data_IF_029165813341
#
_entry.id   IF_029165813341
#
_cell.length_a   1.000
_cell.length_b   1.000
_cell.length_c   1.000
_cell.angle_alpha   90.00
_cell.angle_beta   90.00
_cell.angle_gamma   90.00
#
_symmetry.space_group_name_H-M   'P 1'
#
loop_
_entity.id
_entity.type
_entity.pdbx_description
1 polymer ?
#
# COMPACT_ATOMS: atom_id res chain seq x y z
N UNK A 1 10.18 8.56 -31.05
CA UNK A 1 11.55 8.84 -30.18
C UNK A 1 12.43 7.25 -29.58
N UNK A 2 13.76 7.38 -29.85
CA UNK A 2 14.49 6.01 -29.52
C UNK A 2 13.59 5.11 -28.55
N UNK A 3 13.25 3.79 -28.77
CA UNK A 3 12.57 3.29 -28.51
C UNK A 3 13.95 1.75 -28.27
N UNK A 4 15.27 2.75 -27.36
CA UNK A 4 16.76 2.02 -27.48
C UNK A 4 16.51 1.71 -25.91
N UNK A 5 16.91 0.43 -25.75
CA UNK A 5 16.89 -0.60 -24.39
C UNK A 5 18.28 0.35 -23.65
N UNK A 6 17.87 1.17 -22.15
CA UNK A 6 18.83 1.43 -21.62
C UNK A 6 19.10 0.83 -20.60
N UNK A 7 20.53 0.40 -19.80
CA UNK A 7 20.53 -0.11 -18.73
C UNK A 7 20.19 0.69 -17.47
N UNK A 8 19.80 0.46 -16.34
CA UNK A 8 19.25 1.72 -15.51
C UNK A 8 19.78 0.82 -14.27
N UNK A 9 20.33 -0.42 -13.78
CA UNK A 9 21.20 -0.79 -12.76
C UNK A 9 21.91 -2.01 -13.37
N UNK A 10 22.84 -2.41 -12.49
CA UNK A 10 24.03 -3.41 -12.91
C UNK A 10 24.96 -4.03 -11.37
N UNK A 11 23.86 -4.81 -10.67
CA UNK A 11 24.37 -5.16 -9.40
C UNK A 11 24.45 -6.22 -9.31
N UNK A 12 25.71 -6.66 -7.74
CA UNK A 12 25.22 -8.10 -7.44
C UNK A 12 24.48 -7.97 -6.39
N UNK A 13 23.53 -9.71 -6.28
CA UNK A 13 22.50 -9.53 -5.47
C UNK A 13 22.16 -11.63 -5.48
N UNK A 14 21.29 -11.77 -5.16
CA UNK A 14 21.02 -12.97 -4.85
C UNK A 14 19.46 -13.75 -5.09
N UNK A 15 19.30 -14.63 -5.84
CA UNK A 15 17.67 -15.31 -6.26
C UNK A 15 17.94 -16.21 -5.96
N UNK A 16 16.29 -16.36 -5.71
CA UNK A 16 15.53 -18.27 -5.66
C UNK A 16 14.60 -18.17 -6.21
N UNK A 17 14.30 -19.17 -7.17
CA UNK A 17 13.28 -19.86 -7.53
C UNK A 17 12.31 -20.74 -7.06
N UNK A 18 10.82 -19.79 -6.22
CA UNK A 18 10.50 -20.47 -5.45
C UNK A 18 9.45 -21.33 -6.00
N UNK A 19 8.51 -21.03 -7.01
CA UNK A 19 8.06 -21.51 -7.68
C UNK A 19 7.91 -21.54 -8.80
N UNK A 20 8.94 -23.25 -9.62
CA UNK A 20 8.81 -23.88 -11.03
C UNK A 20 7.82 -24.54 -11.87
N UNK A 21 7.43 -23.80 -12.62
CA UNK A 21 6.03 -24.24 -13.58
C UNK A 21 4.75 -24.53 -12.43
N UNK A 22 4.47 -24.11 -11.22
CA UNK A 22 3.27 -24.36 -10.75
C UNK A 22 3.50 -24.70 -9.92
N UNK A 23 4.67 -25.12 -9.23
CA UNK A 23 4.89 -26.30 -8.67
C UNK A 23 6.38 -25.61 -7.29
N UNK A 24 6.02 -25.24 -6.23
CA UNK A 24 6.81 -24.93 -5.24
C UNK A 24 7.56 -25.84 -5.27
N UNK A 25 8.96 -25.31 -5.04
CA UNK A 25 10.39 -25.80 -4.64
C UNK A 25 10.94 -26.05 -3.10
N UNK A 26 10.38 -26.74 -2.88
CA UNK A 26 10.47 -27.15 -1.29
C UNK A 26 12.07 -26.81 -0.27
N UNK A 27 12.77 -27.26 -1.73
CA UNK A 27 14.47 -27.17 -1.11
C UNK A 27 15.53 -26.33 -2.36
N UNK A 28 14.77 -25.07 -2.41
CA UNK A 28 15.32 -24.35 -3.26
C UNK A 28 16.11 -22.89 -2.15
N UNK A 29 17.43 -23.05 -2.99
CA UNK A 29 18.45 -22.20 -2.21
C UNK A 29 18.89 -21.00 -2.67
N UNK A 30 19.33 -20.02 -2.16
CA UNK A 30 19.73 -18.53 -2.55
C UNK A 30 20.75 -18.63 -3.44
N UNK A 31 20.90 -18.12 -4.69
CA UNK A 31 22.53 -18.29 -5.71
C UNK A 31 22.51 -17.02 -5.57
N UNK A 32 24.12 -16.64 -5.45
CA UNK A 32 24.60 -15.37 -6.19
C UNK A 32 24.46 -15.21 -7.45
N UNK A 33 23.81 -14.08 -8.00
CA UNK A 33 23.76 -13.47 -8.98
C UNK A 33 24.43 -12.02 -9.76
N UNK A 34 24.29 -11.98 -10.70
CA UNK A 34 24.76 -10.53 -11.33
C UNK A 34 23.30 -10.05 -11.90
N UNK A 35 22.62 -9.06 -11.09
CA UNK A 35 21.08 -8.49 -11.98
C UNK A 35 21.19 -7.59 -12.60
N UNK A 36 21.04 -7.27 -13.67
CA UNK A 36 20.83 -6.42 -14.93
C UNK A 36 19.27 -5.92 -14.85
N UNK A 37 18.80 -4.10 -14.76
CA UNK A 37 17.75 -3.98 -15.09
C UNK A 37 18.06 -2.82 -16.14
N UNK A 38 16.97 -3.40 -16.61
CA UNK A 38 16.92 -2.18 -17.97
C UNK A 38 15.23 -1.80 -18.39
N UNK A 39 15.49 -0.49 -19.19
CA UNK A 39 13.83 -0.09 -19.38
C UNK A 39 13.13 -0.77 -20.15
N UNK A 40 13.34 -2.27 -20.33
CA UNK A 40 12.84 -3.19 -20.88
C UNK A 40 12.47 -4.68 -20.70
N UNK A 41 14.14 -4.86 -19.92
CA UNK A 41 13.75 -6.66 -19.27
C UNK A 41 14.61 -6.11 -17.74
N UNK A 42 13.93 -7.18 -17.11
CA UNK A 42 15.05 -7.71 -16.06
C UNK A 42 15.92 -9.23 -16.09
N UNK A 43 17.38 -8.82 -15.98
CA UNK A 43 18.13 -10.13 -16.52
C UNK A 43 18.73 -10.72 -15.06
N UNK A 44 18.68 -11.88 -14.97
CA UNK A 44 19.70 -12.54 -14.03
C UNK A 44 20.44 -13.41 -14.25
N UNK A 45 21.88 -13.14 -13.76
CA UNK A 45 23.07 -13.73 -14.82
C UNK A 45 23.74 -14.80 -13.69
N UNK A 46 23.54 -15.75 -13.73
CA UNK A 46 24.44 -17.17 -13.23
C UNK A 46 25.91 -17.59 -13.93
N UNK A 47 25.65 -18.69 -14.24
CA UNK A 47 26.30 -19.92 -15.25
C UNK A 47 25.09 -19.98 -16.22
N UNK A 48 23.94 -19.61 -15.75
CA UNK A 48 23.00 -19.40 -17.25
C UNK A 48 22.46 -18.19 -16.82
N UNK A 49 21.61 -17.82 -17.51
CA UNK A 49 20.91 -16.52 -17.85
C UNK A 49 19.16 -16.64 -18.02
N UNK A 50 18.83 -15.57 -17.25
CA UNK A 50 17.21 -15.87 -17.27
C UNK A 50 17.25 -13.74 -17.67
N UNK A 51 16.32 -13.72 -18.96
CA UNK A 51 15.94 -12.75 -19.09
C UNK A 51 14.61 -12.86 -19.36
N UNK A 52 13.99 -11.47 -18.41
CA UNK A 52 12.59 -11.72 -18.78
C UNK A 52 12.48 -10.18 -19.20
N UNK A 53 10.74 -9.72 -19.82
CA UNK A 53 10.71 -9.03 -20.29
C UNK A 53 10.13 -8.38 -19.40
N UNK A 54 10.04 -6.55 -18.92
CA UNK A 54 9.10 -6.30 -17.70
C UNK A 54 8.30 -6.08 -17.63
N UNK A 55 7.17 -6.05 -18.86
CA UNK A 55 5.94 -6.37 -19.12
C UNK A 55 5.15 -8.05 -18.58
N UNK A 56 6.28 -7.95 -18.58
CA UNK A 56 5.63 -10.26 -17.72
C UNK A 56 6.04 -10.47 -16.80
N UNK A 57 6.35 -9.50 -16.07
CA UNK A 57 6.63 -9.50 -14.35
C UNK A 57 5.71 -8.79 -13.80
N UNK A 58 5.07 -9.63 -13.11
CA UNK A 58 4.25 -8.82 -11.44
C UNK A 58 4.61 -9.02 -10.30
N UNK A 59 4.34 -8.28 -9.63
CA UNK A 59 5.58 -8.08 -8.43
C UNK A 59 4.60 -8.48 -7.36
N UNK A 60 4.57 -9.33 -6.85
CA UNK A 60 3.78 -9.75 -5.17
C UNK A 60 4.40 -8.85 -4.18
N UNK A 61 3.66 -8.08 -3.80
CA UNK A 61 3.58 -8.11 -2.43
C UNK A 61 3.56 -8.77 -1.01
N UNK A 62 2.95 -9.60 -1.02
CA UNK A 62 2.50 -10.58 0.35
C UNK A 62 3.69 -11.47 -0.44
N UNK A 63 4.47 -11.67 1.22
CA UNK A 63 5.55 -12.74 1.26
C UNK A 63 5.25 -13.90 1.07
N UNK A 64 5.37 -14.65 -0.35
CA UNK A 64 5.51 -15.85 -0.60
C UNK A 64 5.74 -17.41 0.50
N UNK A 65 4.77 -17.90 1.26
CA UNK A 65 5.43 -18.53 1.92
C UNK A 65 6.26 -19.77 1.16
N UNK A 66 7.42 -19.01 1.54
CA UNK A 66 8.91 -19.95 1.22
C UNK A 66 9.86 -20.62 2.66
N UNK A 67 10.20 -21.93 1.65
CA UNK A 67 10.37 -22.93 3.03
C UNK A 67 11.91 -22.05 3.83
N UNK A 68 12.12 -22.66 5.05
CA UNK A 68 13.11 -22.24 5.83
C UNK A 68 14.39 -21.78 4.98
N UNK A 69 14.81 -22.06 4.06
CA UNK A 69 15.85 -21.46 3.59
C UNK A 69 16.12 -20.23 2.92
N UNK A 70 14.29 -20.01 2.40
CA UNK A 70 14.14 -18.72 1.87
C UNK A 70 14.54 -17.33 2.90
N UNK A 71 14.03 -17.81 3.92
CA UNK A 71 13.80 -17.12 5.59
C UNK A 71 14.71 -16.69 5.80
N UNK A 72 16.23 -16.82 5.21
CA UNK A 72 17.54 -16.51 5.64
C UNK A 72 17.53 -15.08 5.06
N UNK A 73 16.85 -14.61 4.31
CA UNK A 73 17.21 -13.29 3.85
C UNK A 73 15.67 -12.23 4.07
N UNK A 74 16.21 -11.27 4.72
CA UNK A 74 15.33 -10.61 5.65
C UNK A 74 14.22 -9.90 4.28
N UNK A 75 14.78 -9.19 3.81
CA UNK A 75 13.89 -8.76 2.32
C UNK A 75 14.16 -9.02 0.84
N UNK A 76 13.72 -9.14 0.64
CA UNK A 76 13.92 -9.64 -0.79
C UNK A 76 11.86 -9.27 -2.12
N UNK A 77 11.92 -9.02 -2.98
CA UNK A 77 11.28 -8.88 -3.62
C UNK A 77 10.80 -10.60 -4.29
N UNK A 78 9.40 -10.59 -4.10
CA UNK A 78 8.97 -11.82 -5.38
C UNK A 78 7.94 -11.00 -6.66
N UNK A 79 8.89 -11.77 -7.92
CA UNK A 79 8.69 -11.54 -9.10
C UNK A 79 8.01 -12.94 -9.61
N UNK A 80 6.50 -12.65 -9.97
CA UNK A 80 5.42 -13.31 -10.66
C UNK A 80 5.71 -13.80 -11.98
N UNK A 81 5.99 -14.36 -12.65
CA UNK A 81 6.49 -14.84 -14.17
C UNK A 81 5.69 -15.97 -14.52
N UNK A 82 4.82 -15.40 -15.04
CA UNK A 82 3.47 -16.41 -15.97
C UNK A 82 3.32 -17.74 -14.78
N UNK A 83 4.07 -18.86 -14.86
CA UNK A 83 3.87 -20.06 -13.72
C UNK A 83 5.15 -20.20 -13.05
N UNK A 84 5.60 -19.21 -12.94
CA UNK A 84 6.78 -19.02 -12.12
C UNK A 84 7.23 -17.81 -11.23
N UNK A 85 7.91 -18.23 -10.09
CA UNK A 85 8.15 -17.28 -8.93
C UNK A 85 9.64 -17.39 -8.67
N UNK A 86 10.14 -16.04 -8.94
CA UNK A 86 11.14 -15.56 -8.50
C UNK A 86 11.30 -14.74 -7.46
N UNK A 87 12.35 -14.87 -6.25
CA UNK A 87 12.92 -14.08 -5.50
C UNK A 87 14.30 -13.43 -5.70
N UNK A 88 13.92 -12.20 -5.63
CA UNK A 88 15.30 -11.47 -5.65
C UNK A 88 15.78 -10.45 -4.70
N UNK A 89 17.04 -10.19 -4.44
CA UNK A 89 17.65 -9.48 -3.25
C UNK A 89 19.01 -8.71 -3.59
N UNK A 90 18.99 -7.60 -3.06
CA UNK A 90 20.12 -7.18 -3.54
C UNK A 90 20.72 -6.16 -2.05
N UNK A 91 22.02 -5.95 -2.16
CA UNK A 91 22.41 -5.05 -1.00
C UNK A 91 21.84 -3.96 -0.98
N UNK A 92 21.40 -3.27 -1.34
CA UNK A 92 20.95 -2.01 -2.09
C UNK A 92 19.14 -2.25 -2.63
N UNK A 93 18.59 -3.19 -1.47
CA UNK A 93 16.90 -3.34 -1.51
C UNK A 93 16.23 -1.87 -1.90
N UNK A 94 16.31 -1.49 -1.06
CA UNK A 94 15.17 -0.51 -1.20
C UNK A 94 15.83 0.35 -2.39
N UNK A 95 16.65 0.46 -2.69
CA UNK A 95 17.51 1.53 -4.42
C UNK A 95 17.03 0.56 -5.85
N UNK A 96 17.24 -0.45 -5.23
CA UNK A 96 16.90 -1.90 -6.23
C UNK A 96 15.58 -1.80 -6.51
N UNK A 97 14.63 -1.77 -5.70
CA UNK A 97 13.05 -1.69 -5.77
C UNK A 97 12.54 -0.84 -6.33
N UNK A 98 13.05 0.41 -6.11
CA UNK A 98 12.75 1.82 -6.66
C UNK A 98 13.39 1.97 -7.72
N UNK A 99 14.11 1.46 -8.26
CA UNK A 99 14.86 1.33 -9.80
C UNK A 99 13.89 0.57 -10.73
N UNK A 100 13.13 -0.65 -10.17
CA UNK A 100 12.53 -1.26 -10.66
C UNK A 100 11.25 -0.67 -11.15
N UNK A 101 10.65 0.07 -10.03
CA UNK A 101 9.20 1.20 -10.46
C UNK A 101 9.39 1.82 -11.52
N UNK A 102 10.80 2.59 -11.24
CA UNK A 102 11.10 3.57 -12.35
C UNK A 102 10.94 2.92 -13.82
N UNK A 103 12.11 1.89 -13.87
CA UNK A 103 12.25 0.99 -15.24
C UNK A 103 10.86 1.11 -15.90
N UNK A 104 9.65 0.96 -15.44
CA UNK A 104 8.05 0.68 -15.53
C UNK A 104 7.82 2.11 -16.10
N UNK A 105 7.96 3.00 -14.74
CA UNK A 105 6.65 4.40 -14.45
C UNK A 105 6.81 5.72 -15.01
N UNK A 106 8.70 5.83 -15.11
CA UNK A 106 9.65 7.04 -15.21
C UNK A 106 8.92 7.63 -16.62
N UNK A 107 8.27 6.62 -17.75
CA UNK A 107 7.97 7.22 -18.79
C UNK A 107 6.39 6.90 -19.74
N UNK A 108 5.81 6.28 -18.46
CA UNK A 108 4.56 6.11 -18.66
C UNK A 108 3.46 6.85 -18.76
N UNK A 109 2.50 7.16 -19.52
CA UNK A 109 1.76 7.74 -20.27
C UNK A 109 0.18 7.45 -19.10
N UNK A 110 -0.35 8.23 -18.41
CA UNK A 110 -1.72 7.77 -17.24
C UNK A 110 -2.46 8.74 -17.43
N UNK A 111 -3.87 8.25 -17.00
CA UNK A 111 -4.45 9.48 -17.06
C UNK A 111 -5.01 9.60 -15.80
N UNK A 112 -4.72 11.16 -15.25
CA UNK A 112 -5.09 11.76 -14.17
C UNK A 112 -6.51 12.58 -14.10
N UNK A 113 -7.11 12.51 -13.14
CA UNK A 113 -8.32 13.27 -12.34
C UNK A 113 -7.55 13.93 -11.13
N UNK A 114 -7.13 14.55 -10.86
CA UNK A 114 -6.48 15.91 -9.96
C UNK A 114 -6.92 17.45 -9.54
N UNK A 115 -7.58 17.58 -8.63
CA UNK A 115 -8.00 16.64 -7.31
C UNK A 115 -9.57 16.45 -7.68
N UNK A 116 -8.88 15.19 -7.44
CA UNK A 116 -11.05 14.66 -7.92
C UNK A 116 -12.08 15.09 -6.63
N UNK A 117 -11.23 15.57 -5.30
CA UNK A 117 -11.80 15.65 -3.88
C UNK A 117 -11.19 16.41 -3.35
N UNK A 118 -11.29 17.67 -2.96
CA UNK A 118 -10.19 18.12 -1.57
C UNK A 118 -11.57 18.02 -0.58
N UNK A 119 -11.22 18.03 0.57
CA UNK A 119 -11.37 17.47 2.34
C UNK A 119 -12.68 17.16 1.92
N UNK A 120 -13.08 16.23 1.37
CA UNK A 120 -14.27 15.50 0.96
C UNK A 120 -15.50 16.14 -0.29
N UNK A 121 -15.33 17.18 -1.08
CA UNK A 121 -15.65 17.70 -1.32
C UNK A 121 -15.16 17.43 -2.81
N UNK A 122 -16.08 16.59 -3.89
CA UNK A 122 -15.94 16.29 -5.64
C UNK A 122 -15.86 17.54 -6.01
N UNK A 123 -14.63 17.18 -7.05
CA UNK A 123 -14.40 18.39 -8.09
C UNK A 123 -14.75 18.09 -9.20
N UNK A 124 -15.19 19.56 -10.02
CA UNK A 124 -15.32 19.18 -11.72
C UNK A 124 -13.97 19.21 -12.80
N UNK A 125 -13.23 18.33 -11.81
CA UNK A 125 -11.80 18.09 -12.91
C UNK A 125 -12.32 17.27 -13.59
N UNK A 126 -11.25 17.17 -14.72
CA UNK A 126 -11.84 16.30 -16.43
C UNK A 126 -10.63 15.34 -16.20
N UNK A 127 -10.68 14.50 -16.92
CA UNK A 127 -9.87 13.37 -16.90
C UNK A 127 -8.85 13.95 -17.97
N UNK A 128 -7.01 13.78 -17.58
CA UNK A 128 -6.22 14.68 -18.30
C UNK A 128 -5.33 13.47 -18.62
N UNK A 129 -4.12 13.60 -19.72
CA UNK A 129 -3.09 13.03 -19.60
C UNK A 129 -1.91 13.51 -18.75
N UNK A 130 -1.25 12.63 -17.90
CA UNK A 130 0.09 13.03 -17.34
C UNK A 130 0.80 12.08 -17.88
N UNK A 131 2.16 12.41 -17.34
CA UNK A 131 3.14 11.76 -17.14
C UNK A 131 3.87 11.50 -15.87
N UNK A 132 4.64 10.57 -15.13
CA UNK A 132 5.06 10.57 -13.82
C UNK A 132 6.38 10.24 -13.99
N UNK A 133 6.92 10.31 -12.75
CA UNK A 133 8.08 10.13 -12.44
C UNK A 133 8.37 9.57 -10.98
N UNK A 134 9.26 8.65 -10.73
CA UNK A 134 9.21 7.98 -9.13
C UNK A 134 10.80 8.16 -8.77
N UNK A 135 11.03 8.72 -7.35
CA UNK A 135 11.73 8.80 -6.98
C UNK A 135 11.65 7.79 -5.13
N UNK A 136 12.27 7.68 -4.19
CA UNK A 136 12.61 6.59 -3.23
C UNK A 136 11.41 7.42 -2.53
N UNK A 137 11.01 8.69 -2.69
CA UNK A 137 10.01 9.21 -1.14
C UNK A 137 8.94 10.06 -2.00
N UNK A 138 8.63 9.97 -3.45
CA UNK A 138 7.97 10.89 -3.70
C UNK A 138 7.34 10.22 -5.68
N UNK A 139 6.04 10.41 -6.01
CA UNK A 139 5.45 10.51 -7.22
C UNK A 139 5.14 11.53 -7.84
N UNK A 140 5.76 12.08 -8.69
CA UNK A 140 5.87 13.21 -9.23
C UNK A 140 4.96 13.13 -10.75
N UNK A 141 4.05 13.89 -10.81
CA UNK A 141 3.06 14.30 -12.11
C UNK A 141 3.42 15.67 -12.61
N UNK A 142 3.27 15.54 -14.11
CA UNK A 142 3.34 16.61 -14.85
C UNK A 142 2.14 16.26 -16.19
N UNK A 143 1.32 17.00 -15.68
CA UNK A 143 0.16 17.10 -16.82
C UNK A 143 -0.12 18.03 -18.18
N UNK A 144 -0.60 17.50 -19.10
CA UNK A 144 -0.61 17.75 -20.50
C UNK A 144 -0.74 19.09 -20.58
N UNK A 145 -1.65 20.23 -19.85
CA UNK A 145 -1.98 21.68 -19.67
C UNK A 145 -0.42 21.94 -18.67
N UNK A 146 0.17 21.49 -18.45
CA UNK A 146 1.66 21.95 -17.84
C UNK A 146 1.33 21.50 -16.10
N UNK A 147 0.06 21.83 -15.56
CA UNK A 147 -0.09 21.13 -14.11
C UNK A 147 0.70 20.64 -13.55
N UNK A 148 1.36 20.40 -12.03
CA UNK A 148 2.42 19.79 -11.85
C UNK A 148 1.91 19.50 -10.23
N UNK A 149 2.08 18.36 -9.75
CA UNK A 149 1.94 18.24 -8.18
C UNK A 149 2.60 16.60 -7.84
N UNK A 150 2.89 16.84 -6.61
CA UNK A 150 3.87 15.30 -6.15
C UNK A 150 2.27 14.68 -5.16
N UNK A 151 2.52 13.43 -5.05
CA UNK A 151 2.61 12.53 -4.22
C UNK A 151 3.33 11.86 -3.40
N UNK A 152 3.73 12.36 -1.99
CA UNK A 152 4.38 11.56 -1.11
C UNK A 152 3.94 10.46 -0.69
N UNK A 153 4.93 9.50 -0.74
CA UNK A 153 4.76 8.47 -0.65
C UNK A 153 4.32 7.82 1.20
N UNK A 154 5.29 8.94 2.17
CA UNK A 154 4.90 8.88 3.31
C UNK A 154 3.99 9.36 3.54
N UNK A 155 2.76 9.87 2.83
CA UNK A 155 1.67 10.84 3.26
C UNK A 155 0.42 10.10 2.53
N UNK A 156 0.55 9.17 1.73
CA UNK A 156 -0.63 7.99 1.44
C UNK A 156 -1.45 7.93 2.01
N UNK A 157 -2.73 8.26 1.82
CA UNK A 157 -3.91 7.77 3.40
C UNK A 157 -4.60 6.51 2.52
N UNK A 158 -5.97 6.70 2.04
CA UNK A 158 -6.66 5.70 1.79
C UNK A 158 -6.64 5.32 0.31
N UNK A 159 -6.78 4.10 0.05
CA UNK A 159 -6.42 3.51 -0.79
C UNK A 159 -7.14 2.76 -1.60
N UNK A 160 -8.25 3.06 -2.97
CA UNK A 160 -9.22 2.17 -3.42
C UNK A 160 -9.16 1.80 -4.99
N UNK A 161 -9.53 1.04 -5.25
CA UNK A 161 -9.51 0.50 -7.05
C UNK A 161 -10.87 0.08 -7.23
N UNK A 162 -11.39 0.77 -8.31
CA UNK A 162 -12.58 0.96 -8.69
C UNK A 162 -12.86 1.42 -10.40
N UNK A 163 -13.66 0.61 -10.98
CA UNK A 163 -13.81 0.64 -12.51
C UNK A 163 -14.75 1.74 -13.34
N UNK A 164 -14.23 2.82 -13.80
CA UNK A 164 -14.76 4.14 -14.24
C UNK A 164 -14.62 4.25 -15.68
N UNK A 165 -15.44 5.05 -16.41
CA UNK A 165 -15.35 5.20 -17.84
C UNK A 165 -14.24 6.30 -17.42
N UNK A 166 -13.20 6.29 -18.17
CA UNK A 166 -11.92 7.01 -18.51
C UNK A 166 -11.28 7.13 -20.50
N UNK A 167 -11.73 8.35 -20.33
CA UNK A 167 -11.33 8.60 -21.88
C UNK A 167 -12.07 7.51 -22.76
N UNK A 168 -13.32 7.77 -22.75
CA UNK A 168 -14.28 6.73 -23.68
C UNK A 168 -14.19 4.68 -23.14
N UNK A 169 -13.66 4.85 -22.41
CA UNK A 169 -13.51 3.03 -22.24
C UNK A 169 -13.18 3.30 -20.92
N UNK A 170 -14.32 1.78 -20.27
CA UNK A 170 -14.41 1.44 -18.80
C UNK A 170 -13.01 1.02 -18.56
N UNK A 171 -12.16 1.50 -17.42
CA UNK A 171 -10.95 1.56 -17.43
C UNK A 171 -11.02 0.96 -15.50
N UNK A 172 -9.97 -0.25 -15.01
CA UNK A 172 -9.19 0.18 -13.34
C UNK A 172 -8.92 2.09 -13.49
N UNK A 173 -9.14 2.23 -11.80
CA UNK A 173 -9.10 3.58 -11.26
C UNK A 173 -8.54 3.65 -10.33
N UNK A 174 -6.83 3.89 -9.36
CA UNK A 174 -6.93 4.14 -8.43
C UNK A 174 -6.97 5.52 -7.39
N UNK A 175 -7.67 4.89 -6.76
CA UNK A 175 -7.72 6.32 -5.69
C UNK A 175 -7.60 6.42 -4.96
N UNK A 176 -6.50 7.53 -4.97
CA UNK A 176 -5.22 7.62 -3.38
C UNK A 176 -5.38 8.93 -3.16
N UNK A 177 -5.94 9.09 -1.60
CA UNK A 177 -5.66 10.19 -1.01
C UNK A 177 -4.35 10.84 -0.67
N UNK A 178 -3.92 11.97 -0.20
CA UNK A 178 -2.75 12.12 -0.22
C UNK A 178 -2.90 14.08 -0.05
N UNK A 179 -2.31 14.27 0.76
CA UNK A 179 -1.62 15.93 1.18
C UNK A 179 -1.06 16.97 -0.20
N UNK A 180 -2.02 17.95 -0.53
CA UNK A 180 -1.01 18.38 -1.25
C UNK A 180 -0.08 19.79 -0.89
N UNK A 181 0.42 20.85 -1.59
CA UNK A 181 1.46 21.66 -0.79
C UNK A 181 1.01 22.13 0.14
N UNK A 182 -0.76 22.87 0.15
CA UNK A 182 -0.89 23.91 1.38
C UNK A 182 -1.38 22.84 2.43
N UNK A 183 -1.10 21.22 2.72
CA UNK A 183 -1.39 20.62 3.68
C UNK A 183 -2.85 20.55 3.44
N UNK A 184 -3.78 20.30 2.63
CA UNK A 184 -5.14 20.21 2.36
C UNK A 184 -5.09 18.44 1.75
N UNK A 185 -6.07 17.70 2.70
CA UNK A 185 -6.27 16.89 1.80
C UNK A 185 -6.88 16.45 1.08
N UNK A 186 -6.94 15.89 -0.47
CA UNK A 186 -7.05 15.67 -1.67
C UNK A 186 -7.38 14.27 -2.07
N UNK A 187 -7.50 13.79 -2.61
CA UNK A 187 -7.99 12.20 -3.76
C UNK A 187 -7.90 12.80 -5.21
N UNK A 188 -6.48 12.25 -5.61
CA UNK A 188 -6.36 11.74 -6.98
C UNK A 188 -6.71 10.40 -7.45
N UNK A 189 -7.18 10.91 -8.64
CA UNK A 189 -7.48 9.45 -9.36
C UNK A 189 -6.71 9.32 -10.68
N UNK A 190 -6.32 7.95 -10.30
CA UNK A 190 -5.36 7.61 -11.72
C UNK A 190 -5.34 6.55 -12.86
N UNK A 191 -5.27 6.36 -13.68
CA UNK A 191 -5.34 5.32 -14.74
C UNK A 191 -4.87 5.15 -15.73
N UNK A 192 -5.29 4.18 -16.50
CA UNK A 192 -3.74 3.43 -17.49
C UNK A 192 -3.99 2.52 -18.31
N UNK A 193 -2.58 2.04 -19.26
CA UNK A 193 -2.92 0.54 -19.09
C UNK A 193 -2.55 -0.63 -18.04
N UNK A 194 -3.33 -1.38 -18.10
CA UNK A 194 -3.33 -2.24 -16.89
C UNK A 194 -2.25 -2.92 -16.43
N UNK A 195 -0.96 -2.93 -17.14
CA UNK A 195 0.20 -3.02 -16.51
C UNK A 195 1.08 -2.41 -15.88
N UNK A 196 0.93 -0.54 -16.30
CA UNK A 196 1.39 0.24 -15.53
C UNK A 196 0.41 0.69 -14.31
N UNK A 197 -0.67 0.29 -14.48
CA UNK A 197 -1.30 0.26 -13.22
C UNK A 197 -1.36 -0.48 -12.24
N UNK A 198 -1.21 -1.62 -12.24
CA UNK A 198 -0.99 -2.58 -11.64
C UNK A 198 0.79 -2.24 -11.00
N UNK A 199 1.47 -1.82 -11.52
CA UNK A 199 2.75 -1.48 -10.75
C UNK A 199 2.65 -0.17 -10.03
N UNK A 200 2.20 0.66 -10.92
CA UNK A 200 1.47 2.05 -9.95
C UNK A 200 0.95 1.76 -8.43
N UNK A 201 -0.53 1.11 -8.46
CA UNK A 201 -0.97 0.73 -7.45
C UNK A 201 -0.36 -0.39 -6.75
N UNK A 202 0.79 -0.97 -6.69
CA UNK A 202 1.95 -1.56 -5.99
C UNK A 202 2.61 -0.46 -4.96
N UNK A 203 3.46 0.35 -5.82
CA UNK A 203 4.05 1.65 -5.64
C UNK A 203 3.67 2.07 -4.59
N UNK A 204 2.05 2.83 -4.76
CA UNK A 204 1.34 3.34 -4.01
C UNK A 204 1.26 2.59 -2.61
N UNK A 205 0.89 1.24 -2.75
CA UNK A 205 -0.02 0.47 -1.55
C UNK A 205 1.65 0.30 -0.79
N UNK A 206 2.78 0.28 -0.94
CA UNK A 206 4.12 0.17 0.02
C UNK A 206 4.02 2.13 0.32
N UNK A 207 3.82 2.77 0.30
CA UNK A 207 3.96 3.85 0.46
C UNK A 207 2.70 4.23 1.69
N UNK A 208 1.16 3.63 1.52
CA UNK A 208 0.22 3.86 2.28
C UNK A 208 1.00 2.73 3.55
N UNK A 209 1.22 1.83 3.27
CA UNK A 209 2.12 0.58 4.46
C UNK A 209 3.15 1.55 5.22
N UNK A 210 3.96 2.04 4.21
CA UNK A 210 4.85 2.77 4.95
C UNK A 210 4.37 3.77 6.08
N UNK A 211 2.98 4.85 5.82
CA UNK A 211 2.75 6.00 6.32
C UNK A 211 2.10 5.00 7.18
N UNK A 212 1.47 3.82 7.11
CA UNK A 212 0.63 3.30 8.72
C UNK A 212 1.74 2.78 9.26
N UNK A 213 2.85 1.81 8.85
CA UNK A 213 4.21 1.88 9.64
C UNK A 213 4.59 2.80 10.53
N UNK A 214 4.95 3.91 9.87
CA UNK A 214 6.22 5.44 10.46
C UNK A 214 4.95 6.28 11.18
N UNK A 215 3.53 5.53 11.51
CA UNK A 215 2.71 6.36 12.59
C UNK A 215 3.23 6.43 13.54
N UNK A 216 3.61 7.75 14.48
CA UNK A 216 4.68 7.82 15.82
C UNK A 216 3.43 7.81 16.87
N UNK A 217 3.06 6.49 17.25
CA UNK A 217 2.08 5.98 17.96
C UNK A 217 2.96 6.43 19.23
N UNK A 218 2.79 7.19 20.57
CA UNK A 218 2.98 6.57 21.66
C UNK A 218 2.85 5.09 22.56
N UNK A 219 3.86 5.16 23.09
CA UNK A 219 3.72 3.78 23.92
C UNK A 219 2.59 3.32 24.28
N UNK A 220 1.37 4.53 24.48
CA UNK A 220 0.33 4.03 25.15
C UNK A 220 -0.68 3.69 23.84
N UNK A 221 -0.74 4.63 22.95
CA UNK A 221 -1.23 4.14 21.72
C UNK A 221 -1.17 2.59 21.04
N UNK A 222 0.20 2.82 21.12
CA UNK A 222 0.57 0.97 20.84
C UNK A 222 0.28 -0.21 21.44
N UNK A 223 0.14 0.19 21.97
CA UNK A 223 -0.72 -0.84 23.23
C UNK A 223 -1.82 -1.02 23.43
N UNK A 224 -2.50 -0.47 23.34
CA UNK A 224 -3.75 -0.25 22.78
C UNK A 224 -4.04 -1.01 21.83
N UNK A 225 -3.41 -0.86 20.55
CA UNK A 225 -3.51 -1.69 18.95
C UNK A 225 -3.01 -2.94 19.04
N UNK A 226 -1.99 -3.14 20.17
CA UNK A 226 -1.57 -4.69 20.63
C UNK A 226 -3.15 -5.25 21.57
N UNK A 227 -3.63 -4.82 22.51
CA UNK A 227 -4.54 -5.16 23.08
C UNK A 227 -5.52 -5.81 22.23
N UNK A 228 -6.18 -4.66 21.26
CA UNK A 228 -7.23 -4.74 20.32
C UNK A 228 -6.82 -6.00 19.75
N UNK A 229 -5.65 -6.20 19.09
CA UNK A 229 -5.33 -7.23 18.18
C UNK A 229 -5.23 -9.00 19.00
N UNK A 230 -4.67 -8.82 20.18
CA UNK A 230 -4.81 -9.93 20.87
C UNK A 230 -5.94 -10.19 21.42
N UNK A 231 -7.30 -9.43 20.63
CA UNK A 231 -8.76 -10.13 21.15
C UNK A 231 -9.05 -9.33 22.05
N UNK A 232 -8.55 -8.41 23.20
CA UNK A 232 -9.27 -7.60 24.38
C UNK A 232 -10.52 -7.09 23.73
N UNK A 233 -11.68 -7.18 24.44
CA UNK A 233 -13.14 -6.20 24.15
C UNK A 233 -12.37 -4.85 24.63
N UNK A 234 -12.87 -3.94 23.54
CA UNK A 234 -12.96 -2.60 23.71
C UNK A 234 -12.69 -2.10 25.14
N UNK A 235 -14.24 -2.43 25.34
CA UNK A 235 -14.55 -1.67 26.95
C UNK A 235 -13.67 -2.25 27.91
N UNK A 236 -12.95 -3.14 27.62
CA UNK A 236 -11.76 -3.57 28.68
C UNK A 236 -10.48 -2.74 28.59
N UNK A 237 -10.58 -2.20 27.66
CA UNK A 237 -9.12 -1.66 27.01
C UNK A 237 -8.13 -0.80 28.32
N UNK A 238 -8.42 -0.03 28.82
CA UNK A 238 -8.65 1.02 29.89
C UNK A 238 -8.35 0.14 31.15
N UNK A 239 -8.61 -1.01 31.68
CA UNK A 239 -8.64 -1.94 32.63
C UNK A 239 -7.26 -2.93 32.27
N UNK A 240 -6.96 -3.32 30.98
CA UNK A 240 -5.63 -3.81 30.29
C UNK A 240 -4.70 -3.08 30.14
N UNK A 241 -3.92 -1.60 29.45
CA UNK A 241 -3.22 -0.99 29.72
C UNK A 241 -3.18 0.04 30.64
N UNK A 242 -4.08 0.31 31.25
CA UNK A 242 -4.04 0.67 33.29
C UNK A 242 -4.19 2.08 32.84
N UNK A 243 -4.98 2.90 31.82
CA UNK A 243 -5.37 4.22 31.53
C UNK A 243 -7.03 4.59 31.60
N UNK A 244 -7.68 5.28 32.15
CA UNK A 244 -8.74 6.17 32.30
C UNK A 244 -9.63 6.01 30.74
N UNK A 245 -11.12 5.44 31.00
CA UNK A 245 -11.77 5.72 29.73
C UNK A 245 -12.32 6.51 29.08
N UNK A 246 -11.90 7.75 29.48
CA UNK A 246 -11.74 9.12 28.70
C UNK A 246 -10.47 8.72 28.09
N UNK A 247 -9.20 9.05 28.08
CA UNK A 247 -7.98 8.58 27.43
C UNK A 247 -8.06 7.36 26.48
N UNK A 248 -9.06 6.60 27.08
CA UNK A 248 -8.89 5.03 25.80
C UNK A 248 -9.24 5.62 24.92
N UNK A 249 -11.04 6.47 24.74
CA UNK A 249 -11.84 7.04 23.95
C UNK A 249 -10.97 7.97 23.25
N UNK A 250 -10.57 9.05 23.49
CA UNK A 250 -9.26 9.73 23.25
C UNK A 250 -8.25 9.21 22.39
N UNK A 251 -7.72 7.92 22.54
CA UNK A 251 -7.22 7.21 21.89
C UNK A 251 -7.48 6.75 20.48
N UNK A 252 -8.80 6.16 21.16
CA UNK A 252 -9.89 5.42 19.79
C UNK A 252 -10.06 6.45 19.11
N UNK A 253 -10.37 7.72 18.79
CA UNK A 253 -10.70 8.86 18.10
C UNK A 253 -9.52 9.44 17.31
N UNK A 254 -8.19 9.41 18.54
CA UNK A 254 -6.76 9.20 17.46
C UNK A 254 -6.53 8.13 16.70
N UNK A 255 -6.31 7.53 16.43
CA UNK A 255 -6.24 5.84 15.47
C UNK A 255 -7.42 5.93 15.06
N UNK A 256 -8.70 6.11 14.71
CA UNK A 256 -9.66 6.31 14.17
C UNK A 256 -8.98 7.50 13.17
N UNK A 257 -8.43 8.42 13.22
CA UNK A 257 -8.17 9.44 12.66
C UNK A 257 -7.02 9.00 11.52
N UNK A 258 -6.04 8.04 11.97
CA UNK A 258 -4.87 7.53 11.59
C UNK A 258 -5.67 5.96 10.70
N UNK A 259 -6.67 5.80 10.84
CA UNK A 259 -6.70 4.83 9.67
C UNK A 259 -6.59 3.54 10.72
N UNK A 260 -5.94 3.45 11.90
CA UNK A 260 -5.47 2.27 12.55
C UNK A 260 -6.66 1.49 12.96
N UNK A 261 -7.73 2.14 13.37
CA UNK A 261 -8.91 1.22 13.61
C UNK A 261 -10.15 1.85 13.13
N UNK A 262 -11.21 1.22 13.03
CA UNK A 262 -12.71 1.19 12.55
C UNK A 262 -13.54 1.59 13.44
N UNK A 263 -14.28 1.88 13.41
CA UNK A 263 -15.66 2.20 14.33
C UNK A 263 -16.97 1.46 13.61
N UNK A 264 -16.89 -0.52 14.48
CA UNK A 264 -17.74 -1.11 14.01
C UNK A 264 -19.01 -0.86 14.65
N UNK A 265 -19.13 -0.32 15.51
CA UNK A 265 -20.96 0.29 15.78
C UNK A 265 -20.96 1.20 16.92
N UNK A 266 -22.12 2.05 17.26
CA UNK A 266 -22.07 2.92 18.41
C UNK A 266 -23.11 2.18 19.66
N UNK A 267 -22.94 2.45 21.08
CA UNK A 267 -23.85 1.78 21.50
C UNK A 267 -24.10 3.08 22.79
N UNK A 268 -25.28 3.63 23.13
CA UNK A 268 -25.75 4.37 24.03
C UNK A 268 -25.64 3.84 25.84
N UNK A 269 -24.71 4.80 26.42
CA UNK A 269 -24.99 4.61 27.88
C UNK A 269 -25.90 5.09 28.46
N UNK A 270 -27.01 4.52 28.85
CA UNK A 270 -28.16 4.64 30.01
C UNK A 270 -28.42 4.45 31.07
N UNK A 271 -29.25 5.07 31.62
CA UNK A 271 -29.69 4.96 32.98
C UNK A 271 -31.40 4.92 33.26
N UNK A 272 -31.90 4.62 34.13
CA UNK A 272 -33.26 4.62 34.58
C UNK A 272 -33.54 5.78 35.08
N UNK A 273 -34.38 6.57 34.46
CA UNK A 273 -35.56 7.73 34.76
C UNK A 273 -36.04 7.36 36.12
N UNK A 274 -36.48 8.16 36.69
CA UNK A 274 -37.28 8.06 37.97
C UNK A 274 -38.79 7.55 37.62
N UNK A 275 -39.14 7.91 36.29
CA UNK A 275 -40.31 6.86 35.66
C UNK A 275 -40.10 5.19 35.20
N UNK A 276 -38.72 5.12 34.63
CA UNK A 276 -38.69 3.50 34.81
C UNK A 276 -38.02 2.80 35.88
N UNK A 277 -38.03 3.74 37.07
CA UNK A 277 -37.74 2.86 38.32
C UNK A 277 -38.89 2.71 38.69
N UNK A 278 -39.83 3.18 38.52
CA UNK A 278 -41.57 3.67 39.01
C UNK A 278 -41.92 1.75 38.21
N UNK A 279 -41.55 2.12 37.10
CA UNK A 279 -42.23 0.94 36.14
C UNK A 279 -41.39 -0.31 36.85
N UNK A 280 -40.19 -0.54 36.80
CA UNK A 280 -39.38 -1.48 37.22
C UNK A 280 -39.83 -2.00 38.67
N UNK A 281 -39.79 -1.49 39.68
CA UNK A 281 -40.64 -1.41 41.05
C UNK A 281 -42.35 -1.62 41.15
N UNK A 282 -42.97 -1.54 40.36
CA UNK A 282 -44.20 -2.11 40.28
C UNK A 282 -44.02 -3.43 39.52
N UNK A 283 -43.73 -3.78 38.55
CA UNK A 283 -43.13 -5.24 38.22
C UNK A 283 -42.61 -6.16 39.21
N UNK A 284 -41.72 -5.63 40.07
CA UNK A 284 -41.17 -6.72 41.16
C UNK A 284 -42.10 -6.43 42.53
N UNK A 285 -43.01 -6.04 42.50
CA UNK A 285 -43.81 -5.67 43.61
C UNK A 285 -45.11 -6.69 43.52
N UNK A 286 -45.58 -7.50 42.44
CA UNK A 286 -46.68 -8.06 42.08
C UNK A 286 -45.98 -9.79 42.39
N UNK A 287 -45.03 -9.71 42.95
CA UNK A 287 -44.98 -11.45 43.49
C UNK A 287 -44.83 -11.81 44.47
#
# INVERSE_FOLDING_TARGET
MSNTEKKIEDTQGKYLHAIKGGRELTDAEWENCRIVLTNQRLMIVTDSKISVPLEEIDVLDERVDVNRNAASESYYTALDIGDDVLLITTADFEGFRTNFFRAILDEAVIYVKHPAIVGGVVKASEWQRGRLKVTKDTVRMVLEDGQKFIIERDDIGEMEVDEREVAGEERGVIEVEHTDEEGTSVETYLSGRQYHISVLKQLLEEGAERNRADLDLTATEQRVVMALYSGVSPFAISDFVGIDVERVEEIYDELIELDVIRVVRERKEVSLTPQGRKVAGEAMGEQ
#
